data_IF_996010559366
#
_entry.id   IF_996010559366
#
_cell.length_a   1.000
_cell.length_b   1.000
_cell.length_c   1.000
_cell.angle_alpha   90.00
_cell.angle_beta   90.00
_cell.angle_gamma   90.00
#
_symmetry.space_group_name_H-M   'P 1'
#
loop_
_entity.id
_entity.type
_entity.pdbx_description
1 polymer ?
#
# COMPACT_ATOMS: atom_id res chain seq x y z
N UNK A 1 -13.96 -30.99 -24.27
CA UNK A 1 -14.14 -29.19 -24.09
C UNK A 1 -14.33 -29.61 -22.29
N UNK A 2 -13.66 -29.18 -21.59
CA UNK A 2 -13.16 -29.12 -20.51
C UNK A 2 -13.35 -27.71 -19.67
N UNK A 3 -14.54 -27.63 -19.36
CA UNK A 3 -14.77 -26.00 -18.57
C UNK A 3 -13.90 -25.93 -17.41
N UNK A 4 -12.66 -25.13 -17.05
CA UNK A 4 -12.26 -25.25 -15.66
C UNK A 4 -12.85 -24.00 -15.62
N UNK A 5 -13.99 -24.24 -14.73
CA UNK A 5 -15.06 -23.30 -13.64
C UNK A 5 -13.59 -23.10 -12.75
N UNK A 6 -13.01 -22.05 -12.14
CA UNK A 6 -12.21 -21.44 -10.98
C UNK A 6 -13.11 -19.78 -10.49
N UNK A 7 -14.39 -19.89 -10.33
CA UNK A 7 -15.07 -18.96 -9.91
C UNK A 7 -14.44 -18.78 -8.49
N UNK A 8 -13.21 -17.79 -8.51
CA UNK A 8 -12.54 -17.01 -7.05
C UNK A 8 -13.51 -15.80 -7.30
N UNK A 9 -14.65 -16.27 -6.45
CA UNK A 9 -15.40 -15.01 -6.07
C UNK A 9 -14.67 -13.93 -5.09
N UNK A 10 -13.63 -12.88 -5.52
CA UNK A 10 -13.26 -11.48 -4.91
C UNK A 10 -14.29 -10.82 -4.12
N UNK A 11 -14.65 -11.39 -2.94
CA UNK A 11 -15.33 -10.61 -2.02
C UNK A 11 -15.01 -9.33 -2.41
N UNK A 12 -15.73 -8.38 -2.81
CA UNK A 12 -15.42 -6.99 -3.16
C UNK A 12 -15.77 -6.14 -1.79
N UNK A 13 -14.40 -5.96 -1.30
CA UNK A 13 -14.84 -5.08 -0.04
C UNK A 13 -14.37 -3.49 -0.50
N UNK A 14 -15.75 -2.62 0.11
CA UNK A 14 -15.84 -1.16 -0.27
C UNK A 14 -14.59 -0.54 0.14
N UNK A 15 -14.19 -0.04 -0.67
CA UNK A 15 -12.63 0.91 -0.26
C UNK A 15 -13.43 1.99 -0.09
N UNK A 16 -12.71 2.07 1.31
CA UNK A 16 -13.38 3.86 1.54
C UNK A 16 -13.29 4.98 0.93
N UNK A 17 -13.91 5.81 0.62
CA UNK A 17 -13.83 7.11 -0.46
C UNK A 17 -12.69 8.09 -0.33
N UNK A 18 -12.62 8.28 1.45
CA UNK A 18 -11.72 9.38 2.25
C UNK A 18 -10.14 9.49 2.30
N UNK A 19 -9.72 9.54 1.08
CA UNK A 19 -8.42 9.36 1.02
C UNK A 19 -7.62 10.63 2.51
N UNK A 20 -6.95 10.06 2.96
CA UNK A 20 -6.77 11.25 4.14
C UNK A 20 -5.29 11.74 3.12
N UNK A 21 -4.57 11.91 2.43
CA UNK A 21 -3.92 12.46 1.32
C UNK A 21 -4.42 13.33 0.51
N UNK A 22 -5.64 13.51 0.41
CA UNK A 22 -6.49 14.27 -0.65
C UNK A 22 -7.12 15.11 0.21
N UNK A 23 -7.50 14.87 1.28
CA UNK A 23 -7.77 15.97 2.78
C UNK A 23 -7.21 17.02 3.27
N UNK A 24 -5.89 16.34 3.31
CA UNK A 24 -4.88 17.23 3.73
C UNK A 24 -3.73 17.95 2.94
N UNK A 25 -4.28 17.21 1.60
CA UNK A 25 -3.58 18.36 0.56
C UNK A 25 -1.77 17.76 0.73
N UNK A 26 -1.44 16.76 0.80
CA UNK A 26 -0.09 16.50 1.37
C UNK A 26 0.21 15.07 0.58
N UNK A 27 1.49 14.89 -0.22
CA UNK A 27 2.21 14.21 -0.58
C UNK A 27 3.19 13.44 -0.04
N UNK A 28 3.03 11.72 -0.37
CA UNK A 28 3.74 11.02 -0.03
C UNK A 28 5.30 11.24 -0.15
N UNK A 29 6.09 11.44 0.73
CA UNK A 29 7.99 11.54 0.41
C UNK A 29 8.36 10.37 0.97
N UNK A 30 9.47 9.76 0.24
CA UNK A 30 10.44 8.83 1.06
C UNK A 30 10.96 9.02 2.17
N UNK A 31 11.47 10.30 2.40
CA UNK A 31 12.27 10.79 3.76
C UNK A 31 11.65 10.94 4.62
N UNK A 32 10.11 10.57 4.66
CA UNK A 32 9.65 10.48 5.90
C UNK A 32 8.99 9.01 6.33
N UNK A 33 10.15 8.32 6.90
CA UNK A 33 10.03 6.85 6.88
C UNK A 33 8.94 6.52 8.03
N UNK A 34 9.11 7.26 9.03
CA UNK A 34 7.20 7.19 9.78
C UNK A 34 5.85 6.96 9.45
N UNK A 35 6.09 7.98 8.44
CA UNK A 35 4.41 8.27 7.67
C UNK A 35 4.50 7.21 6.76
N UNK A 36 5.37 6.56 5.84
CA UNK A 36 5.61 5.20 5.26
C UNK A 36 5.43 4.27 5.73
N UNK A 37 6.18 3.82 7.13
CA UNK A 37 5.94 2.57 8.12
C UNK A 37 4.57 2.47 7.98
N UNK A 38 3.53 3.14 8.28
CA UNK A 38 2.17 3.23 8.22
C UNK A 38 1.53 2.22 7.37
N UNK A 39 1.78 2.64 5.80
CA UNK A 39 1.09 1.80 5.10
C UNK A 39 2.07 0.01 4.96
N UNK A 40 3.22 -0.05 5.78
CA UNK A 40 4.10 -1.54 6.00
C UNK A 40 3.40 -2.34 6.58
N UNK A 41 3.03 -3.70 6.41
CA UNK A 41 3.11 -4.46 7.47
C UNK A 41 4.36 -4.42 8.22
N UNK A 42 3.82 -5.27 9.70
CA UNK A 42 5.18 -5.79 10.50
C UNK A 42 6.13 -6.66 9.40
N UNK A 43 5.61 -7.33 9.00
CA UNK A 43 6.75 -8.52 8.02
C UNK A 43 7.64 -7.75 6.92
N UNK A 44 7.35 -6.23 6.89
CA UNK A 44 8.12 -5.02 5.42
C UNK A 44 6.94 -6.01 4.42
N UNK A 45 5.52 -6.08 4.11
CA UNK A 45 5.33 -5.93 3.16
C UNK A 45 4.27 -4.51 2.80
N UNK A 46 3.89 -4.11 1.51
CA UNK A 46 3.42 -3.29 1.35
C UNK A 46 2.01 -3.65 1.39
N UNK A 47 0.96 -2.90 2.23
CA UNK A 47 -0.04 -3.13 2.62
C UNK A 47 -1.61 -2.59 1.19
N UNK A 48 -2.28 -3.31 0.53
CA UNK A 48 -2.96 -3.09 -0.48
C UNK A 48 -4.23 -2.03 0.43
N UNK A 49 -4.78 -1.38 -0.81
CA UNK A 49 -5.87 -0.57 -1.04
C UNK A 49 -6.34 -0.63 -0.47
N UNK A 50 -7.19 -1.63 -0.10
CA UNK A 50 -8.42 -2.17 0.73
C UNK A 50 -7.91 -1.79 2.16
N UNK A 51 -6.57 -2.03 3.01
CA UNK A 51 -6.82 -1.89 4.09
C UNK A 51 -5.98 -0.51 3.92
N UNK A 52 -5.29 0.46 3.39
CA UNK A 52 -4.63 1.63 3.34
C UNK A 52 -6.31 2.71 3.23
N UNK A 53 -6.96 2.75 2.50
CA UNK A 53 -7.98 3.15 2.79
C UNK A 53 -7.53 4.72 1.89
N UNK A 54 -6.90 4.53 0.64
CA UNK A 54 -6.56 5.46 -0.10
C UNK A 54 -7.20 5.47 -1.21
N UNK A 55 -6.71 6.84 -2.03
CA UNK A 55 -7.03 6.49 -3.35
C UNK A 55 -5.88 6.11 -4.26
N UNK A 56 -6.43 5.55 -5.62
CA UNK A 56 -5.78 4.85 -6.62
C UNK A 56 -4.20 5.56 -6.92
N UNK A 57 -4.72 6.89 -6.62
CA UNK A 57 -3.55 8.15 -7.57
C UNK A 57 -2.80 7.96 -6.03
N UNK A 58 -2.59 8.31 -4.83
CA UNK A 58 -2.22 8.16 -4.12
C UNK A 58 -1.07 7.25 -3.42
N UNK A 59 -2.17 5.64 -3.89
CA UNK A 59 -1.84 4.35 -3.62
C UNK A 59 -0.36 4.40 -4.67
N UNK A 60 -0.77 4.40 -5.20
CA UNK A 60 0.32 4.51 -6.64
C UNK A 60 2.26 5.38 -6.19
N UNK A 61 1.34 6.44 -5.84
CA UNK A 61 2.49 7.43 -5.39
C UNK A 61 3.52 6.81 -3.80
N UNK A 62 2.62 6.48 -2.66
CA UNK A 62 3.11 5.37 -1.61
C UNK A 62 3.72 4.44 -2.47
N UNK A 63 3.40 3.59 -3.31
CA UNK A 63 4.21 2.22 -3.04
C UNK A 63 5.17 2.69 -3.88
N UNK A 64 5.68 3.82 -5.29
CA UNK A 64 6.73 4.28 -5.63
C UNK A 64 7.98 4.97 -4.43
N UNK A 65 7.27 5.72 -3.67
CA UNK A 65 8.45 6.36 -2.16
C UNK A 65 8.54 5.25 -1.44
N UNK A 66 7.44 4.31 -1.24
CA UNK A 66 8.26 3.06 -0.08
C UNK A 66 9.08 2.21 -0.68
N UNK A 67 9.37 2.01 -2.43
CA UNK A 67 10.24 1.17 -2.97
C UNK A 67 11.52 1.92 -3.10
N UNK A 68 11.52 3.58 -2.98
CA UNK A 68 12.79 4.37 -2.72
C UNK A 68 13.36 4.25 -1.63
N UNK A 69 12.44 4.50 -0.12
CA UNK A 69 12.80 4.09 0.75
C UNK A 69 13.53 3.32 1.24
N UNK A 70 13.19 2.16 0.47
CA UNK A 70 13.50 0.70 0.92
C UNK A 70 15.23 1.03 0.27
N UNK A 71 15.37 1.26 -1.28
CA UNK A 71 16.45 0.99 -1.69
C UNK A 71 17.47 2.23 -0.69
N UNK A 72 17.04 3.24 0.27
CA UNK A 72 17.86 4.10 0.67
C UNK A 72 18.03 3.64 2.19
N UNK A 73 17.64 2.03 2.30
CA UNK A 73 17.84 1.49 3.66
C UNK A 73 16.87 2.48 4.61
N UNK A 74 15.99 2.76 4.59
CA UNK A 74 15.07 3.40 5.40
C UNK A 74 13.76 2.58 6.23
N UNK A 75 13.37 1.69 5.06
CA UNK A 75 12.56 0.62 5.36
C UNK A 75 13.36 -0.93 5.36
N UNK A 76 12.49 -1.82 5.85
CA UNK A 76 13.29 -2.82 5.48
C UNK A 76 12.44 -3.77 4.46
N UNK A 77 13.11 -4.68 4.09
CA UNK A 77 12.23 -4.97 2.49
C UNK A 77 11.82 -6.37 3.22
N UNK A 78 12.54 -7.15 4.29
CA UNK A 78 12.41 -8.37 5.05
C UNK A 78 12.87 -8.13 6.32
N UNK A 79 11.90 -8.86 7.21
CA UNK A 79 12.16 -8.54 8.66
C UNK A 79 12.71 -9.60 8.93
N UNK A 80 13.80 -10.03 9.65
CA UNK A 80 14.15 -11.19 10.52
C UNK A 80 13.40 -11.46 11.48
N UNK A 81 12.52 -12.10 11.68
CA UNK A 81 11.78 -12.23 12.76
C UNK A 81 12.60 -13.62 13.86
#
# INVERSE_FOLDING_TARGET
MMKRSNRFQVKERPVPKNCGFCKNKTEPDYKDATALARFVTERGKLLGRARTGICSTHQRAVTREVKRARFMALLPFVVRA
#
